data_IF_732425552364
#
_entry.id   IF_732425552364
#
_cell.length_a   1.000
_cell.length_b   1.000
_cell.length_c   1.000
_cell.angle_alpha   90.00
_cell.angle_beta   90.00
_cell.angle_gamma   90.00
#
_symmetry.space_group_name_H-M   'P 1'
#
loop_
_entity.id
_entity.type
_entity.pdbx_description
1 polymer ?
#
# COMPACT_ATOMS: atom_id res chain seq x y z
N UNK A 1 -40.85 20.75 -7.24
CA UNK A 1 -40.68 20.14 -6.56
C UNK A 1 -39.41 19.66 -5.71
N UNK A 2 -38.71 20.68 -5.42
CA UNK A 2 -37.49 19.98 -4.13
C UNK A 2 -37.83 19.33 -3.18
N UNK A 3 -37.63 18.14 -2.88
CA UNK A 3 -38.20 17.63 -1.54
C UNK A 3 -36.64 18.20 -1.09
N UNK A 4 -37.13 18.63 0.20
CA UNK A 4 -36.28 18.96 0.98
C UNK A 4 -35.75 17.51 1.70
N UNK A 5 -34.80 17.19 1.19
CA UNK A 5 -33.95 15.96 1.65
C UNK A 5 -32.61 16.65 2.99
N UNK A 6 -33.49 16.69 4.20
CA UNK A 6 -32.87 16.68 5.34
C UNK A 6 -31.37 15.77 5.36
N UNK A 7 -30.73 16.86 5.83
CA UNK A 7 -28.76 15.83 6.01
C UNK A 7 -29.23 14.70 6.66
N UNK A 8 -29.00 13.49 6.61
CA UNK A 8 -29.15 12.01 7.32
C UNK A 8 -27.77 12.36 8.35
N UNK A 9 -27.99 12.54 9.80
CA UNK A 9 -27.05 12.10 10.74
C UNK A 9 -27.36 11.32 11.25
N UNK A 10 -26.31 10.16 10.99
CA UNK A 10 -26.43 8.40 11.95
C UNK A 10 -26.36 8.89 13.18
N UNK A 11 -27.03 8.14 13.73
CA UNK A 11 -27.41 7.55 15.30
C UNK A 11 -25.82 7.90 15.89
N UNK A 12 -25.38 7.99 17.40
CA UNK A 12 -24.33 8.00 17.93
C UNK A 12 -24.33 6.15 17.69
N UNK A 13 -22.58 6.22 17.55
CA UNK A 13 -21.66 4.88 17.58
C UNK A 13 -20.85 4.85 18.56
N UNK A 14 -20.84 3.63 18.74
CA UNK A 14 -19.38 3.30 19.71
C UNK A 14 -18.22 2.66 18.62
N UNK A 15 -18.26 2.57 17.58
CA UNK A 15 -17.17 2.36 16.70
C UNK A 15 -16.36 2.43 16.54
N UNK A 16 -16.08 4.65 16.97
CA UNK A 16 -14.48 5.22 17.06
C UNK A 16 -13.89 4.61 18.63
N UNK A 17 -14.81 4.97 19.35
CA UNK A 17 -14.32 4.00 20.84
C UNK A 17 -13.46 2.83 20.51
N UNK A 18 -13.88 1.82 20.20
CA UNK A 18 -13.39 1.10 19.92
C UNK A 18 -12.12 0.80 18.69
N UNK A 19 -12.37 1.48 17.65
CA UNK A 19 -11.15 2.09 16.95
C UNK A 19 -10.00 2.38 17.44
N UNK A 20 -10.22 3.34 18.38
CA UNK A 20 -9.19 3.81 19.20
C UNK A 20 -8.58 3.44 20.28
N UNK A 21 -9.58 2.08 20.65
CA UNK A 21 -8.39 1.11 21.31
C UNK A 21 -7.65 -0.07 20.46
N UNK A 22 -8.96 -0.07 19.22
CA UNK A 22 -7.65 -1.21 18.55
C UNK A 22 -6.34 -0.68 18.43
N UNK A 23 -6.54 0.75 17.57
CA UNK A 23 -5.25 1.42 17.16
C UNK A 23 -4.33 1.46 18.67
N UNK A 24 -4.46 1.64 19.82
CA UNK A 24 -4.03 1.46 20.65
C UNK A 24 -3.15 0.36 20.40
N UNK A 25 -3.89 -0.76 20.94
CA UNK A 25 -3.02 -1.85 21.30
C UNK A 25 -2.49 -2.15 19.93
N UNK A 26 -2.55 -2.11 18.89
CA UNK A 26 -1.58 -1.99 17.53
C UNK A 26 -0.53 -1.17 18.12
N UNK A 27 -0.60 -0.02 18.08
CA UNK A 27 0.89 0.85 18.37
C UNK A 27 1.91 -0.33 19.44
N UNK A 28 0.94 -0.36 20.82
CA UNK A 28 1.82 -1.11 22.23
C UNK A 28 2.26 -2.62 21.49
N UNK A 29 1.36 -3.66 20.35
CA UNK A 29 1.53 -4.64 19.64
C UNK A 29 2.92 -4.98 19.41
N UNK A 30 2.93 -3.67 17.95
CA UNK A 30 3.63 -3.61 16.85
C UNK A 30 5.30 -3.05 17.85
N UNK A 31 5.09 -1.88 18.45
CA UNK A 31 6.34 -1.55 19.80
C UNK A 31 6.90 -2.43 20.12
N UNK A 32 5.94 -3.45 21.11
CA UNK A 32 6.52 -4.55 21.55
C UNK A 32 7.53 -5.76 20.88
N UNK A 33 6.91 -6.22 19.47
CA UNK A 33 7.27 -6.76 18.62
C UNK A 33 8.63 -6.32 18.07
N UNK A 34 8.55 -5.38 17.29
CA UNK A 34 10.11 -4.53 17.68
C UNK A 34 11.05 -4.57 18.64
N UNK A 35 10.71 -4.41 19.64
CA UNK A 35 11.83 -4.19 20.81
C UNK A 35 12.13 -5.92 20.89
N UNK A 36 11.74 -6.91 20.69
CA UNK A 36 11.70 -8.19 20.74
C UNK A 36 11.91 -8.83 19.66
N UNK A 37 12.45 -8.06 18.42
CA UNK A 37 13.13 -8.82 17.18
C UNK A 37 14.23 -9.36 18.18
N UNK A 38 14.92 -10.91 17.74
CA UNK A 38 15.91 -11.15 17.85
C UNK A 38 16.01 -11.93 18.87
N UNK A 39 15.04 -12.31 19.86
CA UNK A 39 14.71 -13.14 20.77
C UNK A 39 14.13 -13.93 20.92
N UNK A 40 14.92 -15.40 21.47
CA UNK A 40 14.65 -16.99 20.96
C UNK A 40 13.65 -17.19 21.72
N UNK A 41 12.56 -15.88 22.71
CA UNK A 41 11.48 -16.17 23.10
C UNK A 41 10.44 -15.46 23.47
N UNK A 42 9.54 -14.58 23.12
CA UNK A 42 8.39 -13.44 22.80
C UNK A 42 7.12 -14.15 22.35
N UNK A 43 6.16 -13.78 23.27
CA UNK A 43 4.96 -14.02 23.12
C UNK A 43 3.94 -11.99 22.28
N UNK A 44 5.01 -11.56 21.79
CA UNK A 44 4.26 -10.04 21.74
C UNK A 44 3.60 -10.00 20.44
N UNK A 45 3.97 -10.69 19.07
CA UNK A 45 2.79 -10.82 17.86
C UNK A 45 1.75 -11.26 19.31
N UNK A 46 1.58 -11.96 20.03
CA UNK A 46 -0.06 -12.01 20.28
C UNK A 46 -0.91 -10.56 19.97
N UNK A 47 -0.22 -9.59 20.87
CA UNK A 47 -1.15 -8.66 21.08
C UNK A 47 -1.11 -8.11 20.14
N UNK A 48 -0.45 -7.84 18.50
CA UNK A 48 0.07 -7.49 17.39
C UNK A 48 -1.62 -8.02 17.31
N UNK A 49 -1.49 -9.44 16.53
CA UNK A 49 -2.68 -10.14 15.91
C UNK A 49 -3.98 -9.71 16.98
N UNK A 50 -3.74 -9.79 18.15
CA UNK A 50 -5.05 -9.46 18.97
C UNK A 50 -5.79 -7.67 18.47
N UNK A 51 -4.94 -6.96 18.36
CA UNK A 51 -5.09 -5.54 17.73
C UNK A 51 -5.65 -6.04 16.24
N UNK A 52 -4.97 -6.38 15.11
CA UNK A 52 -5.23 -6.71 13.73
C UNK A 52 -6.97 -7.05 13.97
N UNK A 53 -7.16 -8.63 14.85
CA UNK A 53 -8.23 -8.91 15.10
C UNK A 53 -9.68 -7.87 15.12
N UNK A 54 -8.92 -7.21 16.27
CA UNK A 54 -10.13 -5.78 17.07
C UNK A 54 -10.15 -4.74 15.78
N UNK A 55 -9.26 -4.10 14.66
CA UNK A 55 -9.25 -3.12 13.99
C UNK A 55 -10.57 -3.51 13.00
N UNK A 56 -10.20 -5.32 12.34
CA UNK A 56 -10.56 -5.43 11.49
C UNK A 56 -12.22 -5.77 11.71
N UNK A 57 -12.46 -6.24 12.81
CA UNK A 57 -13.64 -6.58 13.46
C UNK A 57 -14.84 -5.62 13.44
N UNK A 58 -13.77 -4.04 14.04
CA UNK A 58 -14.63 -2.91 14.09
C UNK A 58 -15.23 -2.46 12.51
N UNK A 59 -13.72 -2.63 11.38
CA UNK A 59 -14.27 -2.36 10.25
C UNK A 59 -15.43 -2.96 9.90
N UNK A 60 -15.22 -4.00 9.96
CA UNK A 60 -16.41 -4.89 8.95
C UNK A 60 -17.87 -4.32 9.40
N UNK A 61 -17.73 -4.07 10.99
CA UNK A 61 -19.25 -3.73 11.30
C UNK A 61 -19.67 -2.53 10.88
N UNK A 62 -18.77 -1.40 10.93
CA UNK A 62 -18.57 -0.11 10.27
C UNK A 62 -19.39 -0.56 9.11
N UNK A 63 -18.04 -1.04 7.60
CA UNK A 63 -18.57 -0.70 6.51
C UNK A 63 -19.86 -1.70 6.20
N UNK A 64 -20.70 -2.60 7.15
CA UNK A 64 -21.72 -3.04 7.28
C UNK A 64 -22.60 -2.08 7.08
N UNK A 65 -22.63 -1.45 8.33
CA UNK A 65 -23.39 -0.51 8.95
C UNK A 65 -23.72 0.65 7.47
N UNK A 66 -22.79 1.02 7.17
CA UNK A 66 -22.43 2.47 5.88
C UNK A 66 -23.58 1.38 4.71
N UNK A 67 -23.29 -0.07 4.11
CA UNK A 67 -23.74 -0.89 3.58
C UNK A 67 -25.36 -0.42 3.75
N UNK A 68 -25.99 -0.91 4.69
CA UNK A 68 -27.19 -1.18 5.08
C UNK A 68 -28.27 0.18 5.18
N UNK A 69 -27.43 1.08 4.85
CA UNK A 69 -27.66 2.47 4.96
C UNK A 69 -28.23 2.93 4.09
N UNK A 70 -27.01 2.51 3.08
CA UNK A 70 -27.12 2.80 1.56
C UNK A 70 -28.59 2.22 1.01
N UNK A 71 -28.31 0.86 1.40
CA UNK A 71 -29.72 0.27 0.77
C UNK A 71 -31.01 1.01 1.43
N UNK A 72 -30.88 0.97 2.57
CA UNK A 72 -32.35 1.65 2.63
C UNK A 72 -32.50 2.91 1.86
N UNK A 73 -31.60 3.36 1.14
CA UNK A 73 -31.73 4.70 0.62
C UNK A 73 -32.10 5.94 1.57
N UNK A 74 -30.87 5.82 2.71
CA UNK A 74 -30.72 6.93 3.34
C UNK A 74 -29.83 8.14 3.26
N UNK A 75 -29.07 8.11 2.30
CA UNK A 75 -28.20 9.14 2.16
C UNK A 75 -28.77 10.33 0.84
N UNK A 76 -28.45 11.43 1.11
CA UNK A 76 -28.50 12.50 0.34
C UNK A 76 -27.62 12.82 -0.52
N UNK A 77 -27.91 13.16 -1.76
CA UNK A 77 -26.97 13.68 -2.88
C UNK A 77 -25.51 14.56 -2.23
N UNK A 78 -25.96 15.24 -1.07
CA UNK A 78 -24.79 15.92 0.02
C UNK A 78 -23.93 14.99 0.75
N UNK A 79 -24.78 14.19 1.37
CA UNK A 79 -23.72 12.98 1.80
C UNK A 79 -23.23 12.15 0.64
N UNK A 80 -23.67 11.63 -0.16
CA UNK A 80 -22.88 11.18 -1.83
C UNK A 80 -21.33 12.31 -1.49
N UNK A 81 -21.87 13.44 -1.63
CA UNK A 81 -20.97 14.53 -2.06
C UNK A 81 -19.79 14.33 -0.86
N UNK A 82 -20.03 14.33 0.05
CA UNK A 82 -19.20 14.01 1.60
C UNK A 82 -18.43 12.69 1.62
N UNK A 83 -18.98 11.82 0.84
CA UNK A 83 -18.05 10.49 0.59
C UNK A 83 -17.29 10.74 -0.50
N UNK A 84 -17.27 11.51 -1.25
CA UNK A 84 -16.61 11.72 -2.55
C UNK A 84 -15.34 12.47 -2.02
N UNK A 85 -15.57 13.61 -0.97
CA UNK A 85 -14.23 14.43 -0.22
C UNK A 85 -13.66 13.43 0.64
N UNK A 86 -14.08 12.61 1.70
CA UNK A 86 -13.78 11.57 2.38
C UNK A 86 -12.81 11.05 1.93
N UNK A 87 -13.12 10.48 0.40
CA UNK A 87 -12.03 9.40 0.14
C UNK A 87 -11.11 10.15 -0.70
N UNK A 88 -11.34 11.39 -1.19
CA UNK A 88 -10.33 12.01 -1.76
C UNK A 88 -9.05 12.71 -0.91
N UNK A 89 -9.48 12.83 0.27
CA UNK A 89 -8.80 13.26 1.29
C UNK A 89 -8.16 11.89 2.24
N UNK A 90 -8.84 11.27 2.06
CA UNK A 90 -8.03 9.58 2.14
C UNK A 90 -7.07 9.61 1.35
N UNK A 91 -6.92 9.49 0.12
CA UNK A 91 -6.26 9.23 -1.13
C UNK A 91 -4.94 10.26 -0.53
N UNK A 92 -5.17 11.95 -0.33
CA UNK A 92 -4.52 12.67 -0.39
C UNK A 92 -3.67 12.45 1.07
N UNK A 93 -3.66 11.89 1.85
CA UNK A 93 -3.69 11.17 3.41
C UNK A 93 -2.03 10.51 2.68
N UNK A 94 -2.44 9.42 2.22
CA UNK A 94 -2.08 8.26 1.59
C UNK A 94 -0.82 8.35 0.85
N UNK A 95 -0.70 9.51 -0.37
CA UNK A 95 -0.11 10.27 -1.02
C UNK A 95 1.64 10.91 -0.16
N UNK A 96 0.47 11.94 0.88
CA UNK A 96 1.74 12.28 1.61
C UNK A 96 2.56 11.14 2.59
N UNK A 97 1.69 10.29 2.90
CA UNK A 97 2.61 9.37 3.57
C UNK A 97 4.07 8.36 2.82
N UNK A 98 3.37 8.20 1.70
CA UNK A 98 4.85 7.70 0.29
C UNK A 98 5.50 8.92 0.23
N UNK A 99 5.15 9.72 -0.17
CA UNK A 99 6.17 11.17 -0.29
C UNK A 99 6.76 11.24 0.79
N UNK A 100 6.90 10.78 2.42
CA UNK A 100 7.82 10.90 3.23
C UNK A 100 8.44 9.86 2.91
N UNK A 101 8.32 8.60 2.56
CA UNK A 101 9.64 7.98 2.46
C UNK A 101 10.50 8.37 0.77
N UNK A 102 9.84 8.85 -0.06
CA UNK A 102 10.81 8.86 -1.10
C UNK A 102 11.49 10.49 -0.60
N UNK A 103 10.65 11.32 0.20
CA UNK A 103 11.66 12.64 0.42
C UNK A 103 12.81 11.72 1.25
N UNK A 104 12.80 10.63 2.26
CA UNK A 104 13.73 10.46 3.27
C UNK A 104 14.51 9.59 1.85
N UNK A 105 14.19 8.71 0.82
CA UNK A 105 15.21 8.46 0.39
C UNK A 105 16.07 9.59 -0.53
N UNK A 106 15.22 10.37 -0.93
CA UNK A 106 15.93 11.36 -1.58
C UNK A 106 17.01 12.28 -1.02
N UNK A 107 16.95 12.38 0.27
CA UNK A 107 17.75 12.88 1.28
C UNK A 107 19.17 11.86 1.34
N UNK A 108 18.30 10.39 1.46
CA UNK A 108 20.13 9.72 2.09
C UNK A 108 20.84 10.05 0.72
N UNK A 109 20.15 9.97 -0.44
CA UNK A 109 20.71 9.48 -1.86
C UNK A 109 21.50 10.86 -2.44
N UNK A 110 20.72 12.14 -2.00
CA UNK A 110 21.42 13.19 -2.66
C UNK A 110 22.37 14.06 -1.88
N UNK A 111 22.47 13.45 -0.23
CA UNK A 111 22.64 14.29 1.00
C UNK A 111 23.87 13.45 1.74
N UNK A 112 23.51 12.30 2.31
CA UNK A 112 23.46 11.48 3.42
C UNK A 112 24.59 10.83 2.94
N UNK A 113 24.69 10.30 1.68
CA UNK A 113 25.41 9.07 1.23
C UNK A 113 26.83 9.94 0.80
N UNK A 114 26.70 11.27 -0.11
CA UNK A 114 27.71 12.02 -0.62
C UNK A 114 28.85 12.69 0.52
N UNK A 115 27.78 13.00 1.74
CA UNK A 115 28.48 13.67 2.67
C UNK A 115 29.41 12.48 3.16
N UNK A 116 29.46 11.17 4.13
CA UNK A 116 29.90 9.83 4.02
C UNK A 116 30.70 9.99 3.28
N UNK A 117 30.92 10.18 2.32
CA UNK A 117 32.07 9.67 0.84
C UNK A 117 32.81 10.93 0.73
N UNK A 118 32.94 11.84 1.44
CA UNK A 118 33.63 13.11 1.35
C UNK A 118 33.16 13.98 0.42
N UNK A 119 31.83 13.84 0.20
CA UNK A 119 31.40 15.36 -0.94
C UNK A 119 30.61 16.32 0.34
N UNK A 120 30.58 17.62 -0.25
CA UNK A 120 29.35 18.26 -0.03
C UNK A 120 30.05 19.51 1.12
N UNK A 121 28.87 19.73 1.89
CA UNK A 121 29.29 20.70 3.12
C UNK A 121 29.13 20.23 4.26
N UNK A 122 28.82 18.16 4.65
CA UNK A 122 29.40 17.85 5.64
C UNK A 122 30.41 16.60 5.27
N UNK A 123 30.95 16.81 4.10
CA UNK A 123 32.37 16.14 3.68
C UNK A 123 33.30 15.48 5.04
N UNK A 124 33.50 16.56 6.09
CA UNK A 124 34.13 16.31 7.16
C UNK A 124 33.53 14.43 8.07
N UNK A 125 32.64 14.37 7.56
CA UNK A 125 32.05 12.78 8.46
C UNK A 125 32.44 11.71 7.37
N UNK A 126 33.55 11.62 6.76
CA UNK A 126 34.33 10.90 5.92
C UNK A 126 35.88 10.49 6.40
N UNK A 127 35.98 11.09 7.41
CA UNK A 127 37.35 11.16 8.81
C UNK A 127 36.69 9.66 9.10
N UNK A 128 35.24 9.48 9.62
CA UNK A 128 35.18 8.36 10.17
C UNK A 128 35.37 7.37 9.72
N UNK A 129 34.76 7.37 8.69
CA UNK A 129 34.66 6.21 7.35
C UNK A 129 35.67 6.63 6.15
N UNK A 130 36.88 6.63 6.24
CA UNK A 130 37.67 6.88 4.66
C UNK A 130 37.88 6.08 3.60
N UNK A 131 37.44 4.77 4.24
CA UNK A 131 36.99 4.17 3.22
C UNK A 131 35.92 3.96 2.25
N UNK A 132 35.04 4.58 2.89
CA UNK A 132 33.75 4.42 2.33
C UNK A 132 33.52 5.31 0.71
N UNK A 133 33.06 4.68 -0.13
CA UNK A 133 32.80 5.27 -1.68
C UNK A 133 31.05 5.25 -1.71
N UNK A 134 30.53 6.64 -1.71
CA UNK A 134 29.53 7.58 -1.96
C UNK A 134 29.08 6.83 -3.56
N UNK A 135 28.38 5.74 -3.53
CA UNK A 135 27.93 4.89 -4.50
C UNK A 135 26.21 4.57 -4.25
N UNK A 136 25.54 4.35 -5.44
CA UNK A 136 23.94 3.84 -5.03
C UNK A 136 23.80 2.49 -5.84
N UNK A 137 23.23 1.98 -5.52
CA UNK A 137 22.86 1.83 -4.33
C UNK A 137 24.15 1.21 -3.46
N UNK A 138 23.60 1.72 -2.60
CA UNK A 138 24.65 1.43 -1.39
C UNK A 138 24.83 0.01 -0.84
N UNK A 139 26.16 -0.63 -1.96
CA UNK A 139 26.16 -1.66 -1.39
C UNK A 139 27.41 -2.27 -0.28
N UNK A 140 28.13 -1.46 -0.18
CA UNK A 140 28.94 -1.52 0.89
C UNK A 140 29.12 -0.33 1.88
N UNK A 141 28.68 -0.76 3.30
CA UNK A 141 28.24 0.39 3.97
C UNK A 141 29.18 1.14 4.80
N UNK A 142 29.18 1.75 5.27
CA UNK A 142 30.47 2.68 6.15
C UNK A 142 31.20 1.27 7.24
N UNK A 143 30.36 0.99 8.19
CA UNK A 143 30.62 -0.14 8.71
C UNK A 143 30.38 -1.17 8.39
N UNK A 144 30.65 -2.01 7.69
CA UNK A 144 30.98 -2.90 6.99
C UNK A 144 30.83 -4.23 7.52
N UNK A 145 31.67 -4.40 8.43
CA UNK A 145 31.81 -5.60 9.35
C UNK A 145 30.89 -5.69 10.28
N UNK A 146 29.99 -4.62 11.62
CA UNK A 146 28.78 -4.67 11.40
C UNK A 146 27.83 -4.78 10.96
N UNK A 147 27.37 -3.84 9.84
CA UNK A 147 26.17 -3.77 9.17
C UNK A 147 26.75 -4.00 7.76
N UNK A 148 26.42 -5.74 7.37
CA UNK A 148 26.97 -5.75 5.89
C UNK A 148 25.67 -5.57 5.00
N UNK A 149 26.47 -4.97 3.91
CA UNK A 149 25.49 -4.34 2.85
C UNK A 149 25.22 -5.82 1.79
N UNK A 150 24.42 -5.50 0.81
CA UNK A 150 23.44 -6.50 0.36
C UNK A 150 24.92 -6.91 -0.83
N UNK A 151 24.43 -8.40 -1.51
CA UNK A 151 25.62 -8.71 -1.91
C UNK A 151 25.58 -8.41 -3.65
N UNK A 152 23.90 -8.48 -3.71
CA UNK A 152 23.59 -8.31 -5.30
C UNK A 152 22.60 -6.72 -4.93
N UNK A 153 22.22 -5.86 -6.11
CA UNK A 153 21.43 -5.58 -5.90
C UNK A 153 19.63 -5.74 -7.05
N UNK A 154 18.96 -4.83 -6.72
CA UNK A 154 18.02 -5.52 -7.69
C UNK A 154 18.08 -4.47 -9.17
N UNK A 155 19.28 -3.92 -9.45
CA UNK A 155 19.07 -2.96 -10.77
C UNK A 155 18.67 -3.54 -12.31
N UNK A 156 17.84 -2.72 -12.91
CA UNK A 156 17.77 -3.41 -14.28
C UNK A 156 18.89 -4.22 -15.04
N UNK A 157 18.41 -5.35 -15.37
CA UNK A 157 19.85 -5.76 -16.16
C UNK A 157 19.93 -5.29 -17.72
N UNK A 158 19.54 -4.52 -18.11
CA UNK A 158 19.51 -4.27 -19.69
C UNK A 158 18.13 -4.54 -20.60
N UNK A 159 17.88 -3.70 -21.30
CA UNK A 159 16.92 -3.74 -22.66
C UNK A 159 16.71 -5.50 -23.00
N UNK A 160 17.73 -5.79 -23.17
CA UNK A 160 17.98 -7.19 -23.83
C UNK A 160 17.37 -8.36 -23.24
N UNK A 161 17.69 -8.33 -21.54
CA UNK A 161 16.89 -9.01 -20.16
C UNK A 161 16.20 -8.59 -19.74
N UNK A 162 15.29 -7.57 -20.04
CA UNK A 162 14.37 -7.00 -19.67
C UNK A 162 13.14 -8.00 -18.75
N UNK A 163 12.84 -8.96 -19.43
CA UNK A 163 12.05 -10.35 -19.73
C UNK A 163 12.48 -11.23 -18.35
N UNK A 164 13.28 -11.27 -18.07
CA UNK A 164 14.56 -12.22 -16.81
C UNK A 164 14.03 -11.27 -15.43
N UNK A 165 13.42 -9.73 -15.53
CA UNK A 165 13.43 -9.14 -14.50
C UNK A 165 12.10 -8.95 -13.81
N UNK A 166 12.32 -9.83 -12.92
CA UNK A 166 10.59 -9.85 -11.91
C UNK A 166 10.07 -7.96 -11.93
N UNK A 167 10.48 -7.31 -11.66
CA UNK A 167 10.25 -5.70 -11.83
C UNK A 167 9.26 -5.32 -13.03
N UNK A 168 9.50 -5.95 -13.87
CA UNK A 168 8.90 -5.89 -15.19
C UNK A 168 7.59 -6.21 -15.30
N UNK A 169 7.58 -7.52 -15.07
CA UNK A 169 6.36 -8.31 -15.06
C UNK A 169 5.37 -7.72 -13.81
N UNK A 170 5.49 -7.15 -12.47
CA UNK A 170 4.93 -6.55 -11.75
C UNK A 170 4.24 -5.28 -12.30
N UNK A 171 4.75 -4.78 -12.80
CA UNK A 171 4.70 -3.07 -13.91
C UNK A 171 3.62 -3.74 -14.42
N UNK A 172 4.15 -4.32 -15.50
CA UNK A 172 3.18 -5.09 -16.70
C UNK A 172 1.68 -5.43 -15.94
N UNK A 173 1.71 -6.12 -14.70
CA UNK A 173 0.17 -6.91 -14.24
C UNK A 173 -0.30 -5.23 -13.72
N UNK A 174 0.42 -4.49 -13.07
CA UNK A 174 -0.59 -3.75 -12.29
C UNK A 174 -1.09 -2.64 -13.37
N UNK A 175 -0.05 -2.19 -14.37
CA UNK A 175 -0.79 -0.97 -15.25
C UNK A 175 -1.63 -1.80 -16.15
N UNK A 176 -1.61 -2.88 -16.70
CA UNK A 176 -2.84 -3.81 -16.96
C UNK A 176 -3.70 -3.45 -16.85
N UNK A 177 -4.03 -4.09 -15.21
CA UNK A 177 -4.71 -4.11 -14.16
C UNK A 177 -5.62 -2.34 -13.68
N UNK A 178 -4.75 -1.51 -14.37
CA UNK A 178 -5.89 -0.09 -14.13
C UNK A 178 -6.30 0.45 -15.06
N UNK A 179 -6.39 -0.70 -16.65
CA UNK A 179 -6.72 -0.41 -17.84
C UNK A 179 -7.73 -1.11 -17.20
N UNK A 180 -7.98 -2.51 -16.88
CA UNK A 180 -9.03 -3.55 -16.82
C UNK A 180 -10.03 -2.45 -16.22
N UNK A 181 -9.75 -2.15 -14.53
CA UNK A 181 -10.77 -1.49 -13.79
C UNK A 181 -11.43 -0.49 -14.64
N UNK A 182 -10.53 0.33 -15.41
CA UNK A 182 -11.20 1.02 -16.09
C UNK A 182 -12.13 0.64 -16.98
N UNK A 183 -12.36 -0.17 -17.50
CA UNK A 183 -13.04 -0.54 -18.31
C UNK A 183 -14.14 -1.48 -18.30
N UNK A 184 -14.30 -2.15 -17.22
CA UNK A 184 -15.25 -2.62 -16.04
C UNK A 184 -15.78 -1.42 -15.47
N UNK A 185 -15.82 0.02 -15.01
CA UNK A 185 -16.34 1.06 -14.89
C UNK A 185 -17.01 1.79 -16.17
N UNK A 186 -16.07 1.46 -17.05
CA UNK A 186 -16.88 1.98 -18.32
C UNK A 186 -18.27 1.24 -18.72
N UNK A 187 -18.04 -0.51 -18.74
CA UNK A 187 -18.57 -1.23 -18.85
C UNK A 187 -20.06 -1.37 -17.74
N UNK A 188 -19.93 -1.26 -16.84
CA UNK A 188 -21.16 -0.80 -16.06
C UNK A 188 -22.18 0.59 -16.30
N UNK A 189 -21.30 1.63 -16.24
CA UNK A 189 -21.72 2.98 -16.50
C UNK A 189 -22.19 3.08 -18.13
N UNK A 190 -22.47 1.70 -18.58
CA UNK A 190 -23.15 1.17 -20.39
C UNK A 190 -23.83 0.38 -19.97
N UNK A 191 -24.26 -0.10 -18.87
CA UNK A 191 -25.06 -1.17 -18.44
C UNK A 191 -24.51 -2.64 -18.77
N UNK A 192 -23.72 -2.40 -19.46
CA UNK A 192 -22.70 -3.80 -19.91
C UNK A 192 -22.68 -5.09 -18.45
N UNK A 193 -23.42 -5.07 -17.54
CA UNK A 193 -23.27 -6.17 -16.61
C UNK A 193 -21.85 -6.98 -17.12
N UNK A 194 -22.24 -8.33 -17.97
CA UNK A 194 -20.97 -9.04 -18.10
C UNK A 194 -19.60 -8.48 -18.32
N UNK A 195 -19.59 -7.98 -19.06
CA UNK A 195 -18.36 -7.00 -19.50
C UNK A 195 -17.73 -6.40 -18.31
N UNK A 196 -18.70 -5.91 -17.26
CA UNK A 196 -18.19 -5.56 -16.10
C UNK A 196 -17.90 -6.68 -15.11
N UNK A 197 -18.85 -8.02 -14.86
CA UNK A 197 -17.97 -8.97 -14.16
C UNK A 197 -16.74 -9.33 -14.80
N UNK A 198 -16.61 -9.12 -16.39
CA UNK A 198 -15.15 -10.11 -16.85
C UNK A 198 -14.09 -9.64 -16.86
N UNK A 199 -14.17 -8.36 -16.69
CA UNK A 199 -12.99 -7.03 -16.57
C UNK A 199 -12.91 -6.64 -15.02
N UNK A 200 -13.57 -7.20 -14.17
CA UNK A 200 -13.71 -6.85 -12.78
C UNK A 200 -12.30 -8.01 -12.17
N UNK A 201 -13.36 -9.27 -12.73
CA UNK A 201 -12.78 -10.73 -12.27
C UNK A 201 -10.87 -10.73 -13.00
N UNK A 202 -10.59 -10.28 -14.03
CA UNK A 202 -9.52 -10.03 -14.84
C UNK A 202 -8.41 -8.86 -14.13
N UNK A 203 -8.92 -7.94 -13.39
CA UNK A 203 -8.18 -7.28 -12.49
C UNK A 203 -7.77 -7.66 -11.29
N UNK A 204 -8.59 -8.13 -10.60
CA UNK A 204 -8.25 -9.06 -9.27
C UNK A 204 -7.40 -9.79 -9.42
N UNK A 205 -7.86 -11.07 -10.48
CA UNK A 205 -6.71 -11.92 -11.27
C UNK A 205 -4.89 -10.60 -11.11
N UNK A 206 -4.78 -10.35 -11.65
CA UNK A 206 -3.90 -9.58 -12.19
C UNK A 206 -3.38 -9.07 -10.91
N UNK A 207 -3.55 -8.20 -10.19
CA UNK A 207 -3.76 -8.04 -8.86
C UNK A 207 -3.35 -8.80 -7.43
N UNK A 208 -3.65 -9.83 -7.65
CA UNK A 208 -3.39 -11.33 -6.91
C UNK A 208 -1.49 -12.27 -7.25
N UNK A 209 -1.47 -11.94 -9.06
CA UNK A 209 -0.41 -12.32 -9.70
C UNK A 209 0.54 -11.43 -9.10
N UNK A 210 0.48 -9.81 -8.91
CA UNK A 210 1.19 -8.68 -8.74
C UNK A 210 1.64 -9.47 -7.32
N UNK A 211 0.64 -9.24 -6.17
CA UNK A 211 1.59 -9.64 -5.10
C UNK A 211 2.01 -11.13 -5.34
N UNK A 212 1.92 -12.23 -5.69
CA UNK A 212 2.55 -13.57 -5.61
C UNK A 212 3.71 -12.76 -6.44
N UNK A 213 4.30 -12.48 -7.41
CA UNK A 213 5.31 -12.14 -8.15
C UNK A 213 5.99 -11.32 -6.78
N UNK A 214 5.73 -10.31 -6.42
CA UNK A 214 6.46 -9.58 -5.13
C UNK A 214 6.78 -10.41 -4.22
N UNK A 215 6.12 -11.25 -3.20
CA UNK A 215 6.58 -12.73 -2.45
C UNK A 215 7.82 -12.99 -3.13
N UNK A 216 7.90 -13.59 -4.51
CA UNK A 216 8.66 -14.44 -4.98
C UNK A 216 9.92 -13.31 -5.22
N UNK A 217 9.76 -11.87 -5.48
CA UNK A 217 10.79 -11.10 -5.54
C UNK A 217 11.72 -10.70 -4.09
N UNK A 218 10.97 -10.92 -3.22
CA UNK A 218 11.33 -10.93 -1.66
C UNK A 218 12.15 -11.95 -0.82
N UNK A 219 11.74 -13.04 -1.53
CA UNK A 219 12.04 -14.30 -1.51
C UNK A 219 13.77 -14.24 -2.24
N UNK A 220 13.56 -13.78 -3.09
CA UNK A 220 14.93 -13.90 -4.03
C UNK A 220 15.81 -12.87 -3.63
N UNK A 221 15.51 -11.90 -2.90
CA UNK A 221 15.86 -10.46 -2.42
C UNK A 221 16.97 -11.18 -1.00
N UNK A 222 15.59 -11.61 -0.27
CA UNK A 222 16.37 -12.50 1.27
C UNK A 222 17.60 -13.91 0.59
N UNK A 223 17.45 -14.48 0.14
CA UNK A 223 17.96 -16.11 0.03
C UNK A 223 18.81 -15.82 -0.77
N UNK A 224 18.76 -15.30 -1.59
CA UNK A 224 20.36 -14.97 -2.58
C UNK A 224 20.78 -14.08 -3.05
N UNK A 225 20.05 -12.64 -2.82
CA UNK A 225 20.90 -11.58 -3.36
C UNK A 225 21.58 -10.68 -1.70
N UNK A 226 20.95 -11.54 -0.48
CA UNK A 226 21.54 -11.21 0.73
C UNK A 226 20.77 -9.48 1.42
N UNK A 227 20.05 -9.24 0.58
CA UNK A 227 19.57 -8.16 0.42
C UNK A 227 18.21 -8.24 1.94
N UNK A 228 18.45 -7.85 2.65
CA UNK A 228 17.63 -7.52 4.10
C UNK A 228 17.50 -6.41 4.75
N UNK A 229 16.28 -6.40 5.46
CA UNK A 229 15.87 -5.03 5.93
C UNK A 229 17.16 -4.39 7.03
N UNK A 230 18.34 -5.33 7.26
CA UNK A 230 19.22 -5.02 7.96
C UNK A 230 20.71 -4.80 6.96
N UNK A 231 20.62 -4.56 5.54
CA UNK A 231 21.53 -4.99 4.93
C UNK A 231 21.43 -3.21 4.27
N UNK A 232 21.64 -2.54 5.78
CA UNK A 232 22.09 -0.59 5.40
C UNK A 232 21.00 -0.28 4.79
N UNK A 233 21.61 0.76 4.07
CA UNK A 233 20.34 2.35 3.89
C UNK A 233 19.40 1.94 2.69
N UNK A 234 20.13 0.99 1.45
CA UNK A 234 19.68 0.56 0.29
C UNK A 234 18.32 -0.56 0.80
N UNK A 235 18.71 -1.80 1.41
CA UNK A 235 17.71 -2.70 2.25
C UNK A 235 16.70 -2.19 2.83
N UNK A 236 17.05 -1.22 3.86
CA UNK A 236 16.16 -0.50 4.75
C UNK A 236 15.16 0.29 3.65
N UNK A 237 15.60 1.11 2.76
CA UNK A 237 15.03 1.55 2.17
C UNK A 237 13.47 1.14 1.05
N UNK A 238 14.50 -0.12 0.36
CA UNK A 238 14.16 -0.96 -0.50
C UNK A 238 12.71 -1.33 0.07
N UNK A 239 12.47 -2.47 1.12
CA UNK A 239 11.43 -2.65 1.68
C UNK A 239 10.84 -2.13 2.48
N UNK A 240 11.25 -1.21 2.98
CA UNK A 240 9.84 -0.19 3.37
C UNK A 240 9.50 0.79 2.73
N UNK A 241 10.11 1.26 1.19
CA UNK A 241 9.00 1.38 0.19
C UNK A 241 8.05 0.56 -0.46
N UNK A 242 8.45 -0.76 -1.13
CA UNK A 242 7.33 -1.76 -1.50
C UNK A 242 7.01 -2.60 -0.59
N UNK A 243 7.37 -2.56 0.84
CA UNK A 243 6.64 -3.77 1.47
C UNK A 243 5.54 -2.64 2.09
N UNK A 244 5.76 -1.45 2.28
CA UNK A 244 4.33 -0.36 2.51
C UNK A 244 3.10 -0.49 0.92
N UNK A 245 4.01 -0.56 -0.06
CA UNK A 245 2.98 -0.71 -1.35
C UNK A 245 2.67 -2.28 -1.44
N UNK A 246 3.28 -2.82 -1.31
CA UNK A 246 2.63 -4.54 -1.01
C UNK A 246 1.63 -4.57 -0.32
N UNK A 247 1.82 -3.97 0.66
CA UNK A 247 0.73 -3.98 1.37
C UNK A 247 -0.59 -2.94 1.39
N UNK A 248 -0.54 -2.14 0.68
CA UNK A 248 -1.29 -1.40 0.09
C UNK A 248 -2.24 -2.19 -1.19
N UNK A 249 -1.48 -2.84 -1.87
CA UNK A 249 -1.93 -3.27 -3.22
C UNK A 249 -2.53 -4.73 -2.43
N UNK A 250 -2.34 -5.08 -1.45
CA UNK A 250 -3.27 -6.18 -1.15
C UNK A 250 -4.06 -5.84 -0.22
N UNK A 251 -4.41 -4.25 0.02
CA UNK A 251 -6.09 -4.15 0.37
C UNK A 251 -6.43 -3.83 -0.53
N UNK A 252 -5.79 -3.20 -1.53
CA UNK A 252 -6.38 -2.61 -2.73
C UNK A 252 -7.76 -3.75 -3.61
N UNK A 253 -6.71 -5.03 -3.46
CA UNK A 253 -7.39 -6.27 -3.85
C UNK A 253 -8.19 -6.66 -3.31
N UNK A 254 -8.27 -6.72 -1.55
CA UNK A 254 -9.39 -7.35 -0.82
C UNK A 254 -10.69 -6.54 -0.82
N UNK A 255 -10.54 -4.82 -1.57
CA UNK A 255 -11.35 -3.86 -1.27
C UNK A 255 -12.11 -3.85 -3.06
N UNK A 256 -11.51 -4.59 -4.14
CA UNK A 256 -11.86 -4.47 -5.18
C UNK A 256 -12.53 -6.07 -5.17
N UNK A 257 -12.04 -7.29 -4.74
CA UNK A 257 -12.71 -8.28 -4.22
C UNK A 257 -14.22 -8.16 -4.11
N UNK A 258 -14.27 -7.55 -3.25
CA UNK A 258 -15.50 -7.60 -1.76
C UNK A 258 -16.34 -6.57 -2.98
N UNK A 259 -15.73 -5.47 -3.74
CA UNK A 259 -16.69 -4.74 -4.60
C UNK A 259 -17.30 -5.88 -5.63
N UNK A 260 -16.63 -6.53 -6.05
CA UNK A 260 -16.80 -7.66 -7.16
C UNK A 260 -18.25 -8.87 -7.16
N UNK A 261 -17.42 -8.92 -5.53
CA UNK A 261 -19.01 -10.08 -5.00
C UNK A 261 -20.12 -9.05 -5.31
N UNK A 262 -20.11 -7.84 -4.61
CA UNK A 262 -20.98 -7.10 -4.55
C UNK A 262 -21.66 -6.79 -5.95
N UNK A 263 -20.98 -6.54 -6.78
CA UNK A 263 -21.20 -6.06 -8.38
C UNK A 263 -22.12 -7.26 -8.57
N UNK A 264 -21.54 -8.62 -8.75
CA UNK A 264 -22.05 -10.00 -8.79
C UNK A 264 -23.65 -9.64 -8.37
N UNK A 265 -24.21 -9.17 -7.09
CA UNK A 265 -25.31 -9.54 -6.38
C UNK A 265 -25.87 -8.10 -7.05
N UNK A 266 -25.18 -7.50 -8.24
CA UNK A 266 -26.32 -6.49 -8.50
C UNK A 266 -26.26 -5.25 -7.66
N UNK A 267 -25.49 -5.15 -6.25
CA UNK A 267 -25.04 -4.03 -5.83
C UNK A 267 -25.20 -2.97 -6.43
N UNK A 268 -24.67 -2.25 -7.73
CA UNK A 268 -24.39 -1.18 -8.46
C UNK A 268 -24.91 -1.07 -9.55
N UNK A 269 -25.25 0.03 -9.96
CA UNK A 269 -25.97 1.10 -10.84
C UNK A 269 -25.00 1.54 -11.52
N UNK A 270 -26.00 2.37 -12.90
CA UNK A 270 -25.17 3.19 -13.69
C UNK A 270 -25.25 4.71 -13.16
N UNK A 271 -25.41 4.62 -11.92
CA UNK A 271 -25.96 5.68 -11.13
C UNK A 271 -25.40 5.90 -9.98
N UNK A 272 -25.82 4.74 -9.78
CA UNK A 272 -25.35 4.71 -7.65
C UNK A 272 -23.98 3.11 -7.77
N UNK A 273 -22.69 3.82 -7.99
CA UNK A 273 -21.74 3.27 -7.94
C UNK A 273 -20.19 3.59 -7.38
N UNK A 274 -20.82 4.86 -6.29
CA UNK A 274 -19.34 5.45 -5.76
C UNK A 274 -18.97 4.37 -4.67
N UNK A 275 -19.15 3.12 -4.23
CA UNK A 275 -17.94 2.42 -3.57
C UNK A 275 -17.12 1.75 -4.36
N UNK A 276 -17.58 1.02 -6.01
CA UNK A 276 -17.04 0.84 -6.87
C UNK A 276 -15.45 2.04 -7.24
N UNK A 277 -16.23 3.52 -7.82
CA UNK A 277 -15.19 4.50 -8.04
C UNK A 277 -14.37 4.64 -6.93
N UNK A 278 -14.62 4.46 -6.02
CA UNK A 278 -13.69 5.08 -4.38
C UNK A 278 -12.73 3.97 -4.25
N UNK A 279 -13.14 2.08 -4.38
CA UNK A 279 -11.88 1.18 -4.48
C UNK A 279 -11.35 1.53 -5.70
N UNK A 280 -11.72 1.84 -7.47
CA UNK A 280 -11.00 1.93 -8.22
C UNK A 280 -9.63 3.18 -8.36
N UNK A 281 -10.17 4.39 -7.56
CA UNK A 281 -9.51 5.67 -7.18
C UNK A 281 -7.89 4.82 -6.63
N UNK A 282 -8.32 4.49 -5.51
CA UNK A 282 -7.20 3.74 -4.51
C UNK A 282 -6.36 2.82 -5.26
N UNK A 283 -7.07 1.66 -6.67
CA UNK A 283 -6.15 1.19 -6.94
C UNK A 283 -4.88 1.87 -7.77
N UNK A 284 -5.67 3.24 -8.34
CA UNK A 284 -5.40 3.52 -9.64
C UNK A 284 -3.69 4.44 -8.57
N UNK A 285 -3.74 5.21 -7.43
CA UNK A 285 -3.14 5.54 -6.38
C UNK A 285 -2.37 4.63 -5.95
N UNK A 286 -2.37 3.83 -5.98
CA UNK A 286 -1.50 2.75 -5.60
C UNK A 286 -0.84 2.37 -6.66
N UNK A 287 -1.55 2.25 -7.95
CA UNK A 287 -0.77 1.84 -9.43
C UNK A 287 0.61 3.20 -9.58
N UNK A 288 0.44 4.18 -8.99
CA UNK A 288 0.63 5.47 -9.79
C UNK A 288 2.08 5.31 -8.36
N UNK A 289 1.98 5.22 -7.35
CA UNK A 289 3.06 4.35 -5.99
C UNK A 289 4.29 4.12 -6.84
N UNK A 290 3.84 2.93 -7.64
CA UNK A 290 4.73 1.61 -8.24
C UNK A 290 5.38 2.02 -9.01
N UNK A 291 4.60 3.25 -9.67
CA UNK A 291 5.71 3.43 -11.22
C UNK A 291 6.63 4.69 -10.32
N UNK A 292 7.01 5.38 -9.34
CA UNK A 292 7.54 6.34 -8.88
C UNK A 292 8.65 5.39 -8.32
#
# INVERSE_FOLDING_TARGET
>A
MSSDSSYYVPESSKLPIFMAFGLLLFVLGAGSTINDLGKESSNSYILLMTSFAVIWGVMFVWFSNVINENNKGMYSDQLNQSFVWGMAWFIFSEVMFFFAFFLALGYVRMFSVPWLGGEGEKAITNILWPAFEATWPVMVTPDNETFPGAEKNMNMPGITKLHTWLPFWNTLCLVTSSGTIALAEAALKKGKRAAFKSWMVVTISLGFIFVFLQGLEYYEAYAHMGLTLGAGIYGTTFFLLTGFHGFHVCLGAIILTIMTIRGFGGAFSEHDHFGLAAGSWYWHFVDVVWIL
#
